data_IF_538406243861
#
_entry.id   IF_538406243861
#
_cell.length_a   1.000
_cell.length_b   1.000
_cell.length_c   1.000
_cell.angle_alpha   90.00
_cell.angle_beta   90.00
_cell.angle_gamma   90.00
#
_symmetry.space_group_name_H-M   'P 1'
#
loop_
_entity.id
_entity.type
_entity.pdbx_description
1 polymer ?
#
# COMPACT_ATOMS: atom_id res chain seq x y z
N UNK A 1 16.81 14.59 -54.26
CA UNK A 1 16.42 12.94 -54.31
C UNK A 1 17.46 12.02 -52.80
N UNK A 2 19.45 12.84 -53.08
CA UNK A 2 19.93 12.47 -51.94
C UNK A 2 19.61 12.92 -50.47
N UNK A 3 19.17 14.10 -50.23
CA UNK A 3 18.71 14.85 -49.14
C UNK A 3 17.80 14.14 -48.61
N UNK A 4 16.58 13.35 -48.76
CA UNK A 4 16.08 12.97 -48.75
C UNK A 4 15.93 11.82 -47.59
N UNK A 5 16.37 10.61 -48.23
CA UNK A 5 17.80 9.81 -47.53
C UNK A 5 18.12 9.40 -46.52
N UNK A 6 18.29 10.65 -45.96
CA UNK A 6 19.64 11.10 -45.11
C UNK A 6 18.69 11.68 -43.65
N UNK A 7 17.14 12.41 -43.69
CA UNK A 7 16.81 12.44 -43.11
C UNK A 7 15.51 11.44 -42.47
N UNK A 8 15.64 10.81 -43.32
CA UNK A 8 14.49 8.69 -43.02
C UNK A 8 15.70 8.04 -41.98
N UNK A 9 17.03 8.78 -42.27
CA UNK A 9 18.25 7.14 -41.49
C UNK A 9 18.24 7.96 -40.46
N UNK A 10 18.00 9.15 -39.65
CA UNK A 10 18.14 10.03 -38.49
C UNK A 10 16.52 10.07 -37.68
N UNK A 11 15.97 9.13 -38.55
CA UNK A 11 14.09 9.09 -37.80
C UNK A 11 14.73 7.69 -37.27
N UNK A 12 15.21 6.69 -37.49
CA UNK A 12 15.10 5.14 -37.01
C UNK A 12 15.82 4.94 -35.53
N UNK A 13 17.07 6.20 -35.40
CA UNK A 13 17.99 5.75 -34.26
C UNK A 13 17.41 6.26 -32.90
N UNK A 14 15.80 6.54 -33.03
CA UNK A 14 15.22 6.88 -31.11
C UNK A 14 14.11 5.42 -31.22
N UNK A 15 14.01 4.36 -31.37
CA UNK A 15 13.50 3.56 -31.02
C UNK A 15 14.09 2.02 -30.62
N UNK A 16 14.82 2.77 -30.07
CA UNK A 16 15.90 1.42 -29.90
C UNK A 16 16.41 1.47 -28.49
N UNK A 17 15.16 1.55 -27.42
CA UNK A 17 15.61 1.39 -26.76
C UNK A 17 15.29 -0.16 -26.05
N UNK A 18 16.18 -0.65 -26.25
CA UNK A 18 16.42 -2.17 -25.97
C UNK A 18 15.77 -2.81 -24.61
N UNK A 19 15.25 -4.25 -24.69
CA UNK A 19 14.84 -4.64 -23.78
C UNK A 19 15.99 -5.34 -22.94
N UNK A 20 17.20 -4.76 -22.71
CA UNK A 20 18.49 -5.02 -22.20
C UNK A 20 18.41 -4.27 -20.71
N UNK A 21 17.47 -3.86 -20.25
CA UNK A 21 18.12 -2.79 -19.30
C UNK A 21 17.73 -3.72 -17.77
N UNK A 22 17.36 -4.59 -17.75
CA UNK A 22 17.48 -5.68 -16.96
C UNK A 22 17.40 -6.85 -16.84
N UNK A 23 18.53 -6.94 -17.02
CA UNK A 23 19.30 -8.28 -16.87
C UNK A 23 18.86 -9.16 -15.52
N UNK A 24 18.47 -10.75 -16.33
CA UNK A 24 18.28 -11.17 -15.17
C UNK A 24 19.11 -11.49 -14.15
N UNK A 25 20.86 -11.53 -14.64
CA UNK A 25 21.66 -11.39 -13.55
C UNK A 25 21.83 -10.13 -12.56
N UNK A 26 20.90 -9.85 -12.33
CA UNK A 26 20.85 -8.95 -11.43
C UNK A 26 19.95 -9.36 -10.40
N UNK A 27 19.19 -10.71 -10.15
CA UNK A 27 18.52 -11.19 -9.28
C UNK A 27 19.26 -12.21 -8.98
N UNK A 28 20.45 -12.65 -9.98
CA UNK A 28 21.56 -13.76 -9.20
C UNK A 28 22.36 -13.28 -8.11
N UNK A 29 22.74 -12.41 -7.71
CA UNK A 29 23.42 -11.72 -6.86
C UNK A 29 23.47 -11.64 -5.86
N UNK A 30 22.24 -12.18 -5.30
CA UNK A 30 21.54 -12.26 -3.94
C UNK A 30 21.52 -13.62 -3.39
N UNK A 31 21.55 -14.54 -4.36
CA UNK A 31 21.82 -15.98 -4.27
C UNK A 31 23.77 -16.30 -3.30
N UNK A 32 23.79 -16.02 -2.38
CA UNK A 32 25.36 -16.40 -2.02
C UNK A 32 24.97 -15.62 -0.10
N UNK A 33 24.53 -16.58 0.65
CA UNK A 33 24.39 -17.06 2.17
C UNK A 33 23.30 -17.08 2.99
N UNK A 34 22.61 -17.76 3.16
CA UNK A 34 21.75 -18.26 4.17
C UNK A 34 20.75 -17.30 4.76
N UNK A 35 20.57 -16.27 4.56
CA UNK A 35 19.15 -15.18 4.62
C UNK A 35 18.63 -14.22 3.65
N UNK A 36 17.96 -14.81 3.15
CA UNK A 36 17.92 -14.56 1.63
C UNK A 36 16.47 -13.45 1.56
N UNK A 37 16.96 -12.31 1.82
CA UNK A 37 15.98 -10.88 2.18
C UNK A 37 15.74 -10.62 0.59
N UNK A 38 14.54 -10.49 -0.16
CA UNK A 38 14.24 -9.77 -0.75
C UNK A 38 13.98 -8.46 -0.24
N UNK A 39 14.39 -7.33 -0.64
CA UNK A 39 14.94 -5.44 -0.61
C UNK A 39 13.95 -4.90 -2.10
N UNK A 40 13.13 -4.25 -2.04
CA UNK A 40 13.37 -2.87 -3.27
C UNK A 40 14.46 -2.04 -3.60
N UNK A 41 15.01 -2.00 -1.82
CA UNK A 41 16.16 -0.79 -2.16
C UNK A 41 17.33 -0.86 -2.97
N UNK A 42 17.67 -2.17 -3.46
CA UNK A 42 18.62 -2.85 -4.58
C UNK A 42 17.88 -2.08 -5.98
N UNK A 43 16.88 -2.41 -5.98
CA UNK A 43 15.87 -1.65 -7.41
C UNK A 43 15.33 -0.45 -7.93
N UNK A 44 15.17 0.47 -6.40
CA UNK A 44 15.00 1.85 -6.51
C UNK A 44 16.11 2.29 -6.87
N UNK A 45 17.21 2.09 -6.38
CA UNK A 45 18.78 2.62 -5.88
C UNK A 45 19.24 2.47 -7.61
N UNK A 46 19.09 1.77 -8.39
CA UNK A 46 19.31 2.13 -9.58
C UNK A 46 18.99 2.78 -10.40
N UNK A 47 20.21 3.86 -10.99
CA UNK A 47 20.20 5.12 -12.01
C UNK A 47 19.31 4.76 -12.44
N UNK A 48 18.98 4.06 -13.23
CA UNK A 48 17.70 3.73 -14.47
C UNK A 48 16.13 4.10 -14.10
N UNK A 49 15.95 4.08 -12.66
CA UNK A 49 15.15 3.39 -11.95
C UNK A 49 14.04 4.77 -12.38
N UNK A 50 14.73 5.72 -12.43
CA UNK A 50 13.92 7.13 -12.46
C UNK A 50 13.36 7.33 -14.20
N UNK A 51 14.27 6.41 -15.47
CA UNK A 51 13.89 6.57 -16.56
C UNK A 51 12.92 4.79 -16.93
N UNK A 52 12.39 4.60 -16.03
CA UNK A 52 11.47 3.16 -16.68
C UNK A 52 10.40 4.01 -16.47
N UNK A 53 9.46 3.61 -17.66
CA UNK A 53 8.05 3.48 -17.52
C UNK A 53 7.87 3.04 -16.19
N UNK A 54 6.16 3.27 -15.84
CA UNK A 54 5.20 2.23 -14.81
C UNK A 54 5.58 1.00 -15.24
N UNK A 55 5.31 0.61 -16.18
CA UNK A 55 4.95 -1.17 -16.99
C UNK A 55 6.58 -1.86 -16.09
N UNK A 56 7.19 -0.95 -16.43
CA UNK A 56 9.21 -1.68 -16.42
C UNK A 56 8.75 -1.51 -15.06
N UNK A 57 8.61 -0.17 -13.85
CA UNK A 57 9.04 -0.21 -12.53
C UNK A 57 8.09 -1.56 -11.70
N UNK A 58 6.69 -1.68 -12.37
CA UNK A 58 5.91 -2.90 -11.74
C UNK A 58 6.68 -4.18 -12.22
N UNK A 59 7.19 -4.16 -13.28
CA UNK A 59 7.87 -5.73 -13.43
C UNK A 59 8.94 -5.55 -12.44
N UNK A 60 9.66 -5.00 -12.49
CA UNK A 60 10.94 -4.88 -11.56
C UNK A 60 10.12 -5.25 -10.28
N UNK A 61 9.87 -4.72 -9.36
CA UNK A 61 8.91 -4.89 -8.25
C UNK A 61 8.42 -6.51 -8.10
N UNK A 62 8.29 -7.15 -9.14
CA UNK A 62 7.67 -8.78 -8.18
C UNK A 62 8.82 -9.18 -8.04
N UNK A 63 7.99 -9.89 -6.82
CA UNK A 63 8.99 -10.81 -6.13
C UNK A 63 9.45 -12.24 -6.62
N UNK A 64 10.80 -12.71 -7.27
CA UNK A 64 10.97 -13.74 -8.02
C UNK A 64 10.36 -15.12 -7.07
N UNK A 65 9.69 -15.88 -8.46
CA UNK A 65 8.74 -17.40 -7.56
C UNK A 65 9.65 -17.63 -6.56
N UNK A 66 11.08 -18.16 -6.91
CA UNK A 66 11.58 -19.11 -5.88
C UNK A 66 11.82 -18.27 -4.82
N UNK A 67 11.41 -16.81 -4.15
CA UNK A 67 11.41 -16.37 -2.73
C UNK A 67 10.30 -16.57 -2.46
N UNK A 68 9.17 -16.45 -3.14
CA UNK A 68 7.85 -16.06 -2.69
C UNK A 68 7.66 -17.14 -1.63
N UNK A 69 7.77 -18.86 -1.94
CA UNK A 69 7.57 -19.59 -0.83
C UNK A 69 8.24 -19.56 0.36
N UNK A 70 9.72 -18.95 -0.09
CA UNK A 70 10.34 -18.94 1.49
C UNK A 70 10.38 -17.82 2.38
N UNK A 71 9.47 -16.91 1.74
CA UNK A 71 9.06 -15.60 2.95
C UNK A 71 8.16 -16.06 3.58
N UNK A 72 8.37 -15.44 5.43
CA UNK A 72 7.58 -15.77 5.87
C UNK A 72 6.11 -14.45 5.22
N UNK A 73 5.12 -14.96 5.77
CA UNK A 73 3.90 -13.83 6.38
C UNK A 73 3.73 -12.25 6.53
N UNK A 74 4.84 -12.49 8.06
CA UNK A 74 4.78 -11.47 8.09
C UNK A 74 5.82 -10.20 7.31
N UNK A 75 7.12 -11.38 6.55
CA UNK A 75 7.92 -10.54 5.52
C UNK A 75 7.05 -10.52 4.49
N UNK A 76 6.09 -10.91 3.77
CA UNK A 76 5.31 -10.22 2.58
C UNK A 76 4.47 -9.48 3.09
N UNK A 77 3.72 -9.47 4.16
CA UNK A 77 3.43 -7.91 5.14
C UNK A 77 4.23 -7.09 4.83
N UNK A 78 5.39 -7.07 4.98
CA UNK A 78 6.31 -5.56 5.10
C UNK A 78 7.00 -5.30 3.75
N UNK A 79 7.10 -5.88 2.91
CA UNK A 79 6.93 -6.10 1.70
C UNK A 79 6.01 -5.32 0.93
N UNK A 80 4.48 -5.99 1.36
CA UNK A 80 3.29 -5.24 0.84
C UNK A 80 3.21 -3.40 1.37
N UNK A 81 4.18 -3.29 2.54
CA UNK A 81 3.69 -1.92 3.34
C UNK A 81 4.82 -1.45 2.38
N UNK A 82 6.51 -1.67 2.02
CA UNK A 82 7.29 -1.03 1.62
C UNK A 82 7.44 -0.72 -0.10
N UNK A 83 5.93 -1.47 -0.45
CA UNK A 83 6.21 -1.55 -2.21
C UNK A 83 6.60 0.19 -2.50
N UNK A 84 7.79 0.39 -3.17
CA UNK A 84 7.68 1.75 -3.97
C UNK A 84 6.63 2.57 -4.48
N UNK A 85 5.79 1.75 -5.13
CA UNK A 85 4.72 2.05 -6.04
C UNK A 85 3.66 2.56 -5.14
N UNK A 86 3.42 2.16 -3.87
CA UNK A 86 2.51 2.49 -3.48
C UNK A 86 1.86 3.96 -3.20
N UNK A 87 2.77 5.15 -3.55
CA UNK A 87 2.38 5.98 -3.37
C UNK A 87 1.52 6.36 -4.69
N UNK A 88 1.43 5.76 -5.64
CA UNK A 88 0.49 5.99 -7.34
C UNK A 88 -0.72 5.72 -6.79
N UNK A 89 -1.43 5.20 -5.82
CA UNK A 89 -2.55 5.09 -5.11
C UNK A 89 -3.24 6.79 -5.34
N UNK A 90 -2.46 7.50 -4.65
CA UNK A 90 -2.85 8.80 -4.83
C UNK A 90 -3.18 10.00 -6.09
N UNK A 91 -2.21 8.88 -7.21
CA UNK A 91 -3.16 9.47 -8.71
C UNK A 91 -4.19 9.32 -9.46
N UNK A 92 -4.92 8.11 -8.99
CA UNK A 92 -6.38 7.76 -8.92
C UNK A 92 -7.40 8.69 -8.59
N UNK A 93 -8.46 8.93 -8.90
CA UNK A 93 -9.81 9.84 -7.96
C UNK A 93 -9.80 9.71 -7.09
N UNK A 94 -10.41 8.08 -7.44
CA UNK A 94 -10.64 7.42 -6.25
C UNK A 94 -9.10 6.19 -5.58
N UNK A 95 -8.59 6.65 -4.37
CA UNK A 95 -7.34 6.22 -3.91
C UNK A 95 -7.57 4.32 -3.51
N UNK A 96 -8.69 3.79 -3.45
CA UNK A 96 -9.12 2.22 -3.63
C UNK A 96 -8.42 1.82 -4.71
N UNK A 97 -8.95 2.45 -5.88
CA UNK A 97 -9.08 1.77 -7.14
C UNK A 97 -7.55 1.61 -7.26
N UNK A 98 -6.52 2.69 -7.13
CA UNK A 98 -5.37 2.97 -7.39
C UNK A 98 -4.38 1.40 -6.37
N UNK A 99 -5.51 1.03 -5.23
CA UNK A 99 -4.36 0.17 -4.14
C UNK A 99 -5.23 -1.41 -4.71
N UNK A 100 -6.02 -1.35 -5.27
CA UNK A 100 -6.86 -2.81 -5.95
C UNK A 100 -6.08 -2.94 -7.19
N UNK A 101 -5.44 -1.68 -7.85
CA UNK A 101 -4.52 -2.47 -9.07
C UNK A 101 -3.13 -2.55 -8.56
N UNK A 102 -2.04 -2.03 -7.46
CA UNK A 102 -1.59 -2.86 -7.13
C UNK A 102 -1.67 -4.09 -6.51
N UNK A 103 -2.48 -4.85 -5.60
CA UNK A 103 -2.99 -5.60 -4.97
C UNK A 103 -2.66 -6.88 -5.84
N UNK A 104 -4.19 -5.92 -7.35
CA UNK A 104 -4.18 -7.14 -8.32
C UNK A 104 -3.35 -7.47 -8.87
N UNK A 105 -1.69 -7.00 -9.39
CA UNK A 105 -1.09 -6.65 -10.24
C UNK A 105 0.52 -7.61 -9.47
N UNK A 106 0.74 -7.31 -7.88
CA UNK A 106 1.91 -7.96 -7.48
C UNK A 106 1.52 -8.92 -6.55
N UNK A 107 2.60 -10.06 -7.13
CA UNK A 107 2.87 -11.31 -6.46
C UNK A 107 3.05 -11.46 -5.47
N UNK A 108 3.51 -10.55 -4.31
CA UNK A 108 3.57 -10.68 -3.04
C UNK A 108 2.83 -10.80 -2.55
N UNK A 109 1.51 -9.57 -2.91
CA UNK A 109 0.01 -9.66 -2.32
C UNK A 109 -0.55 -10.77 -2.28
N UNK A 110 -0.43 -11.09 -3.43
CA UNK A 110 -1.14 -12.58 -4.28
C UNK A 110 -0.61 -13.72 -3.43
N UNK A 111 0.30 -13.43 -3.21
CA UNK A 111 0.61 -14.87 -2.46
C UNK A 111 0.48 -14.67 -0.79
N UNK A 112 0.69 -13.03 -0.43
CA UNK A 112 -0.41 -13.23 1.03
C UNK A 112 -2.21 -13.39 1.14
N UNK A 113 -2.67 -13.55 0.12
CA UNK A 113 -4.04 -13.62 0.01
C UNK A 113 -3.94 -15.28 0.61
N UNK A 114 -3.23 -15.96 -0.01
CA UNK A 114 -2.94 -17.54 0.46
C UNK A 114 -2.84 -17.77 1.45
N UNK A 115 -1.93 -17.04 2.55
CA UNK A 115 -1.88 -17.48 3.56
C UNK A 115 -2.69 -17.23 5.00
N UNK A 116 -2.83 -18.31 5.53
CA UNK A 116 -3.66 -18.66 6.64
C UNK A 116 -4.16 -17.75 7.85
N UNK A 117 -2.72 -17.03 7.66
CA UNK A 117 -2.34 -16.13 8.97
C UNK A 117 -2.36 -14.64 8.47
N UNK A 118 -2.41 -14.07 7.17
CA UNK A 118 -2.78 -12.98 6.39
C UNK A 118 -2.95 -11.96 7.24
N UNK A 119 -4.18 -12.32 7.81
CA UNK A 119 -4.74 -11.27 8.56
C UNK A 119 -4.53 -10.90 9.76
N UNK A 120 -3.96 -12.03 10.66
CA UNK A 120 -3.20 -11.60 11.99
C UNK A 120 -1.86 -11.04 11.74
N UNK A 121 -1.19 -11.52 11.36
CA UNK A 121 0.38 -10.78 10.72
C UNK A 121 0.02 -8.96 10.12
N UNK A 122 -0.85 -8.99 9.26
CA UNK A 122 -1.59 -7.47 8.55
C UNK A 122 -2.09 -6.65 10.11
N UNK A 123 -3.13 -7.16 10.80
CA UNK A 123 -3.51 -6.60 11.98
C UNK A 123 -2.33 -6.33 13.24
N UNK A 124 -1.38 -7.27 13.28
CA UNK A 124 0.27 -7.32 14.25
C UNK A 124 0.68 -5.69 13.65
N UNK A 125 1.62 -5.70 12.50
CA UNK A 125 1.75 -5.01 11.91
C UNK A 125 1.10 -3.43 11.61
N UNK A 126 -0.26 -3.22 11.78
CA UNK A 126 -0.78 -1.99 11.84
C UNK A 126 -1.03 -1.75 12.97
N UNK A 127 -0.73 -2.55 13.93
CA UNK A 127 -1.08 -2.52 16.09
C UNK A 127 0.64 -1.58 16.11
N UNK A 128 1.30 -2.48 15.46
CA UNK A 128 2.70 -1.85 16.04
C UNK A 128 2.92 -0.59 15.06
N UNK A 129 2.23 -0.14 14.54
CA UNK A 129 2.86 1.10 14.27
C UNK A 129 2.59 2.55 15.00
N UNK A 130 3.71 3.45 15.16
CA UNK A 130 3.17 4.17 16.28
C UNK A 130 3.12 6.14 15.03
N UNK A 131 1.70 6.48 15.26
CA UNK A 131 1.26 7.77 14.95
C UNK A 131 1.28 8.54 16.13
N UNK A 132 1.98 8.41 17.10
CA UNK A 132 2.30 9.21 18.12
C UNK A 132 3.88 9.83 18.19
N UNK A 133 4.43 8.88 17.64
CA UNK A 133 6.15 9.78 17.83
C UNK A 133 6.51 9.63 16.87
N UNK A 134 5.94 10.76 15.58
CA UNK A 134 6.47 10.88 14.19
C UNK A 134 7.76 11.69 14.75
N UNK A 135 8.91 11.16 14.26
CA UNK A 135 10.02 11.79 13.91
C UNK A 135 9.56 13.43 13.03
N UNK A 136 9.95 14.58 13.46
CA UNK A 136 9.28 15.53 12.68
C UNK A 136 10.15 15.96 11.35
N UNK A 137 10.14 15.21 10.41
CA UNK A 137 10.99 15.80 9.27
C UNK A 137 10.01 16.37 8.22
N UNK A 138 9.97 17.39 7.80
CA UNK A 138 9.19 17.95 6.45
C UNK A 138 8.83 17.24 5.44
N UNK A 139 8.12 16.50 5.37
CA UNK A 139 7.73 15.22 4.40
C UNK A 139 8.77 14.88 4.18
N UNK A 140 8.69 13.51 3.61
CA UNK A 140 7.47 12.33 3.93
C UNK A 140 7.82 12.20 5.62
N UNK A 141 6.51 11.83 5.69
CA UNK A 141 6.10 11.37 7.28
C UNK A 141 7.14 10.45 7.56
N UNK A 142 7.63 10.12 8.13
CA UNK A 142 8.04 8.72 8.99
C UNK A 142 7.46 8.24 9.90
N UNK A 143 7.50 6.73 10.19
CA UNK A 143 6.38 6.19 11.16
C UNK A 143 7.24 4.48 11.56
N UNK A 144 7.64 4.42 12.52
CA UNK A 144 8.47 3.48 13.19
C UNK A 144 7.25 2.08 13.60
N UNK A 145 7.70 1.15 12.43
CA UNK A 145 6.92 -0.15 13.21
C UNK A 145 7.79 -0.82 14.40
N UNK A 146 7.60 -1.93 15.15
CA UNK A 146 8.10 -2.51 16.03
C UNK A 146 9.32 -2.89 15.83
N UNK A 147 9.70 -3.55 14.75
CA UNK A 147 10.98 -4.02 14.21
C UNK A 147 12.35 -2.45 13.96
N UNK A 148 11.71 -1.32 14.59
CA UNK A 148 12.83 -0.23 14.14
C UNK A 148 12.48 0.17 12.47
N UNK A 149 12.01 -0.77 12.02
CA UNK A 149 11.88 0.00 10.37
C UNK A 149 10.86 0.84 10.35
N UNK A 150 11.59 2.03 9.16
CA UNK A 150 10.62 3.48 9.18
C UNK A 150 10.21 2.82 7.82
N UNK A 151 8.45 3.50 8.08
CA UNK A 151 8.17 3.68 6.78
C UNK A 151 7.33 4.78 6.34
N UNK A 152 6.91 5.08 4.94
CA UNK A 152 6.71 6.82 4.78
C UNK A 152 5.04 6.35 5.12
N UNK A 153 4.66 7.69 5.62
CA UNK A 153 3.08 7.66 5.43
C UNK A 153 2.34 7.09 4.47
N UNK A 154 2.79 7.72 3.38
CA UNK A 154 2.32 6.58 1.77
C UNK A 154 2.03 4.84 1.78
N UNK A 155 3.08 4.49 2.40
CA UNK A 155 2.95 3.15 2.88
C UNK A 155 2.02 2.86 3.78
N UNK A 156 1.67 3.43 4.51
CA UNK A 156 0.74 3.05 6.00
C UNK A 156 -0.05 3.54 5.35
N UNK A 157 -0.44 4.33 4.53
CA UNK A 157 -1.87 4.33 3.98
C UNK A 157 -2.28 3.24 2.75
N UNK A 158 -1.04 2.99 2.24
CA UNK A 158 -1.17 1.49 1.40
C UNK A 158 -2.20 0.84 2.17
N UNK A 159 -0.95 0.31 3.41
CA UNK A 159 -1.88 -0.54 4.19
C UNK A 159 -3.43 -0.84 4.58
N UNK A 160 -3.74 0.56 5.60
CA UNK A 160 -5.37 1.00 5.74
C UNK A 160 -5.90 0.80 4.43
N UNK A 161 -5.54 1.13 3.23
CA UNK A 161 -5.92 0.73 1.94
C UNK A 161 -6.43 -0.80 1.96
N UNK A 162 -5.37 -1.68 2.12
CA UNK A 162 -5.56 -3.13 2.09
C UNK A 162 -6.41 -3.63 2.77
N UNK A 163 -6.17 -3.08 4.28
CA UNK A 163 -7.69 -3.42 5.92
C UNK A 163 -8.71 -2.95 5.02
N UNK A 164 -9.02 -2.06 4.50
CA UNK A 164 -10.14 -1.44 4.40
C UNK A 164 -10.52 -2.04 2.77
N UNK A 165 -10.18 -2.61 2.22
CA UNK A 165 -10.37 -2.97 0.73
C UNK A 165 -11.34 -4.39 0.66
N UNK A 166 -11.10 -5.41 1.43
CA UNK A 166 -12.37 -6.47 1.33
C UNK A 166 -11.44 -7.79 0.71
N UNK A 167 -10.17 -7.19 0.36
CA UNK A 167 -9.33 -8.29 -0.63
C UNK A 167 -9.21 -9.48 0.27
N UNK A 168 -8.87 -9.29 2.08
CA UNK A 168 -8.59 -10.38 2.35
C UNK A 168 -9.35 -11.00 3.43
N UNK A 169 -10.59 -12.17 2.85
CA UNK A 169 -11.79 -12.09 3.60
C UNK A 169 -11.37 -12.73 5.28
N UNK A 170 -9.91 -13.75 5.34
CA UNK A 170 -9.97 -13.91 7.04
C UNK A 170 -9.95 -12.76 7.55
N UNK A 171 -9.92 -11.23 7.02
CA UNK A 171 -9.74 -10.07 7.79
C UNK A 171 -11.34 -10.08 8.69
N UNK A 172 -12.49 -10.61 7.99
CA UNK A 172 -13.82 -10.30 8.36
C UNK A 172 -14.42 -11.33 8.92
N UNK A 173 -13.71 -12.35 9.87
CA UNK A 173 -14.19 -13.41 10.55
C UNK A 173 -14.65 -12.48 12.00
N UNK A 174 -15.25 -12.68 12.41
CA UNK A 174 -16.05 -11.86 13.88
C UNK A 174 -14.44 -11.57 15.21
N UNK A 175 -13.22 -12.48 15.51
CA UNK A 175 -12.17 -12.50 15.94
C UNK A 175 -11.73 -11.04 15.31
N UNK A 176 -10.94 -11.13 14.13
CA UNK A 176 -10.26 -10.13 13.19
C UNK A 176 -11.25 -8.68 13.26
N UNK A 177 -12.26 -8.80 12.79
CA UNK A 177 -13.43 -7.64 12.64
C UNK A 177 -13.25 -7.03 13.83
N UNK A 178 -13.62 -7.35 15.33
CA UNK A 178 -13.60 -7.23 16.36
C UNK A 178 -12.11 -6.47 16.87
N UNK A 179 -10.95 -7.08 16.45
CA UNK A 179 -10.15 -6.18 16.11
C UNK A 179 -9.14 -5.09 15.68
N UNK A 180 -10.24 -5.51 14.40
CA UNK A 180 -9.82 -4.42 13.12
C UNK A 180 -10.43 -3.33 13.97
N UNK A 181 -11.81 -3.42 14.30
CA UNK A 181 -12.75 -1.85 14.69
C UNK A 181 -11.58 -1.13 15.86
N UNK A 182 -11.19 -1.95 17.29
CA UNK A 182 -10.57 -1.41 18.10
C UNK A 182 -9.49 -0.83 17.56
N UNK A 183 -8.44 -1.53 16.62
CA UNK A 183 -7.22 -1.02 16.35
C UNK A 183 -7.52 0.33 15.31
N UNK A 184 -8.06 -0.15 14.65
CA UNK A 184 -8.42 1.53 13.80
C UNK A 184 -8.98 2.64 14.21
N UNK A 185 -9.73 2.11 15.42
CA UNK A 185 -10.12 3.22 16.01
C UNK A 185 -8.68 4.07 17.54
N UNK A 186 -8.21 2.74 17.66
CA UNK A 186 -7.07 3.74 18.20
C UNK A 186 -6.14 4.33 17.41
N UNK A 187 -5.98 4.03 16.19
CA UNK A 187 -5.04 4.71 15.52
C UNK A 187 -5.77 5.99 14.83
N UNK A 188 -6.93 5.99 14.68
CA UNK A 188 -7.45 7.20 14.51
C UNK A 188 -7.42 8.36 15.45
N UNK A 189 -7.42 7.90 17.06
CA UNK A 189 -7.40 8.68 18.31
C UNK A 189 -5.82 9.35 18.47
N UNK A 190 -5.00 8.35 17.66
CA UNK A 190 -3.14 8.97 17.48
C UNK A 190 -3.22 9.81 16.72
N UNK A 191 -3.86 9.51 15.37
CA UNK A 191 -3.84 10.69 14.50
C UNK A 191 -4.60 12.26 14.88
N UNK A 192 -5.43 11.86 15.41
CA UNK A 192 -6.37 12.92 16.08
C UNK A 192 -5.34 14.10 16.97
N UNK A 193 -4.62 13.32 18.05
CA UNK A 193 -3.76 13.95 18.99
C UNK A 193 -2.62 14.68 18.13
N UNK A 194 -2.06 14.05 16.99
CA UNK A 194 -1.29 14.91 16.31
C UNK A 194 -1.85 15.53 15.16
N UNK A 195 -3.17 15.99 15.07
CA UNK A 195 -3.70 16.71 14.21
C UNK A 195 -2.92 17.47 13.30
N UNK A 196 -1.95 18.04 14.07
CA UNK A 196 -1.04 19.18 13.21
C UNK A 196 -0.23 18.22 12.33
N UNK A 197 0.47 17.38 12.25
CA UNK A 197 0.86 16.08 11.48
C UNK A 197 0.00 15.42 10.15
N UNK A 198 -1.23 14.93 10.84
CA UNK A 198 -2.08 13.97 10.24
C UNK A 198 -2.93 14.86 9.86
N UNK A 199 -3.03 14.85 8.26
CA UNK A 199 -4.13 15.66 7.68
C UNK A 199 -5.39 14.80 7.05
N UNK A 200 -6.19 15.74 6.65
CA UNK A 200 -8.05 14.75 6.45
C UNK A 200 -7.46 13.84 5.60
N UNK A 201 -7.02 13.16 4.72
CA UNK A 201 -6.44 12.06 3.96
C UNK A 201 -6.55 10.94 5.08
N UNK A 202 -5.13 11.30 5.92
CA UNK A 202 -4.82 10.03 6.78
C UNK A 202 -5.79 9.65 8.10
N UNK A 203 -6.73 10.60 8.47
CA UNK A 203 -7.85 10.43 9.11
C UNK A 203 -8.88 9.85 8.57
N UNK A 204 -9.35 9.99 7.21
CA UNK A 204 -10.39 9.40 6.49
C UNK A 204 -10.01 7.83 6.17
N UNK A 205 -8.91 7.59 5.93
CA UNK A 205 -7.91 6.26 5.95
C UNK A 205 -8.69 5.40 6.87
N UNK A 206 -8.18 5.89 8.35
CA UNK A 206 -8.45 5.05 9.33
C UNK A 206 -10.35 4.82 9.57
N UNK A 207 -10.70 6.04 8.89
CA UNK A 207 -12.44 6.21 8.89
C UNK A 207 -13.27 5.33 7.84
N UNK A 208 -12.04 4.70 6.67
CA UNK A 208 -12.15 3.91 5.95
C UNK A 208 -12.37 2.36 6.05
N UNK A 209 -11.68 1.88 6.81
CA UNK A 209 -11.46 0.62 7.86
C UNK A 209 -12.89 0.50 8.49
N UNK A 210 -13.01 1.88 9.69
CA UNK A 210 -14.21 1.18 10.16
C UNK A 210 -15.32 1.26 9.68
N UNK A 211 -15.51 2.41 8.52
CA UNK A 211 -16.82 2.22 7.85
C UNK A 211 -17.26 0.59 7.31
N UNK A 212 -16.18 0.02 6.54
CA UNK A 212 -15.66 -1.55 6.16
C UNK A 212 -16.58 -2.61 7.50
N UNK A 213 -15.95 -2.35 8.48
CA UNK A 213 -16.57 -3.03 9.55
C UNK A 213 -17.78 -2.48 9.76
N UNK A 214 -17.89 -1.40 10.24
CA UNK A 214 -19.53 -1.44 10.85
C UNK A 214 -20.59 -1.78 9.26
N UNK A 215 -20.32 -1.26 8.25
CA UNK A 215 -21.42 -1.90 7.10
C UNK A 215 -21.55 -3.28 6.90
N UNK A 216 -20.61 -4.24 7.53
CA UNK A 216 -20.55 -5.77 7.65
C UNK A 216 -20.94 -6.08 9.31
N UNK A 217 -21.42 -4.95 9.80
CA UNK A 217 -22.75 -5.42 11.36
C UNK A 217 -23.87 -4.76 11.11
N UNK A 218 -24.53 -5.09 11.97
CA UNK A 218 -25.93 -4.79 11.73
C UNK A 218 -26.58 -3.56 12.65
N UNK A 219 -25.15 -2.72 13.32
CA UNK A 219 -25.15 -1.51 14.25
C UNK A 219 -25.67 -0.25 13.81
N UNK A 220 -25.71 -0.48 12.16
CA UNK A 220 -25.94 1.10 11.69
C UNK A 220 -27.54 0.77 11.19
N UNK A 221 -28.43 2.09 11.86
CA UNK A 221 -29.87 2.42 11.12
C UNK A 221 -29.21 2.32 9.67
N UNK A 222 -30.60 2.47 8.70
CA UNK A 222 -30.73 2.83 7.57
C UNK A 222 -30.32 3.70 6.74
N UNK A 223 -30.69 4.77 7.97
CA UNK A 223 -30.16 6.54 7.37
C UNK A 223 -28.19 6.49 7.65
N UNK A 224 -27.93 6.23 8.23
CA UNK A 224 -26.14 6.37 8.66
C UNK A 224 -25.70 4.87 7.93
N UNK A 225 -26.40 3.86 7.68
CA UNK A 225 -25.71 3.05 6.21
C UNK A 225 -25.33 3.76 5.21
N UNK A 226 -26.26 4.02 4.59
CA UNK A 226 -26.36 5.23 3.05
C UNK A 226 -25.11 6.10 3.34
N UNK A 227 -24.80 6.60 4.97
CA UNK A 227 -23.84 8.23 4.97
C UNK A 227 -23.13 7.56 4.56
N UNK A 228 -22.51 5.76 5.63
CA UNK A 228 -21.16 5.42 5.93
C UNK A 228 -21.05 4.66 4.39
N UNK A 229 -21.84 4.36 3.62
CA UNK A 229 -21.57 3.77 2.10
C UNK A 229 -20.80 4.59 1.16
N UNK A 230 -21.52 5.89 1.11
CA UNK A 230 -21.29 6.94 0.41
C UNK A 230 -19.70 7.34 0.88
N UNK A 231 -19.33 7.50 2.38
CA UNK A 231 -18.01 7.59 2.38
C UNK A 231 -16.96 6.63 2.14
N UNK A 232 -17.29 5.29 2.62
CA UNK A 232 -16.65 4.43 1.86
C UNK A 232 -16.05 4.36 0.82
N UNK A 233 -16.97 4.17 -0.43
CA UNK A 233 -17.41 4.22 -1.62
C UNK A 233 -16.46 5.41 -2.33
N UNK A 234 -16.36 6.65 -2.04
CA UNK A 234 -15.97 7.81 -2.01
C UNK A 234 -13.91 7.77 -1.70
N UNK A 235 -13.57 6.65 -1.10
CA UNK A 235 -12.49 6.57 -0.33
C UNK A 235 -12.31 7.75 0.40
N UNK A 236 -13.77 8.36 1.32
CA UNK A 236 -13.17 9.72 2.51
C UNK A 236 -13.66 10.77 1.63
N UNK A 237 -13.77 10.96 0.49
CA UNK A 237 -13.54 12.20 -0.79
C UNK A 237 -14.47 13.11 -0.37
N UNK A 238 -15.80 13.31 0.41
CA UNK A 238 -16.40 14.76 0.54
C UNK A 238 -17.20 14.30 1.41
N UNK A 239 -16.74 13.43 2.29
CA UNK A 239 -17.58 13.99 3.95
C UNK A 239 -17.10 14.02 4.81
N UNK A 240 -18.02 15.02 5.71
CA UNK A 240 -17.37 15.75 6.97
C UNK A 240 -16.82 14.72 7.52
N UNK A 241 -15.32 14.58 8.24
CA UNK A 241 -15.22 13.38 9.20
C UNK A 241 -15.89 13.14 10.21
N UNK A 242 -16.03 14.81 10.53
CA UNK A 242 -16.78 15.01 12.07
C UNK A 242 -18.42 13.96 12.15
N UNK A 243 -18.71 14.35 10.74
CA UNK A 243 -20.41 13.27 10.76
C UNK A 243 -20.01 12.08 10.66
N UNK A 244 -18.90 11.74 10.12
CA UNK A 244 -18.95 10.22 10.16
C UNK A 244 -18.30 9.27 11.39
N UNK A 245 -17.06 10.25 12.24
CA UNK A 245 -16.94 9.50 13.33
C UNK A 245 -17.86 9.76 14.19
N UNK A 246 -19.08 10.44 14.59
CA UNK A 246 -20.28 10.72 15.47
C UNK A 246 -20.76 9.56 14.86
N UNK A 247 -21.36 9.01 13.92
CA UNK A 247 -22.03 7.70 13.21
C UNK A 247 -21.08 6.64 13.73
N UNK A 248 -19.83 6.66 13.26
CA UNK A 248 -19.10 5.13 13.78
C UNK A 248 -18.89 4.91 15.74
N UNK A 249 -18.99 6.19 16.00
CA UNK A 249 -18.83 5.96 17.56
C UNK A 249 -19.80 6.23 18.53
N UNK A 250 -21.37 5.92 18.17
CA UNK A 250 -22.05 5.87 18.64
C UNK A 250 -22.52 4.94 19.60
#
# INVERSE_FOLDING_TARGET
MKQLILLFAMLLIVCSCSDEILNEDNHQAILGASNVTFSFDSITSNGNWKLCSFKQKFDACQIPDSLLSELTTKELVELCASHPLNPICYAYNNPMDGAQYIMKNFNGFKELQKREDAAEQLLDFYEGIDFINVTNSPYPISLKGDNNKVYSGSNIQFIELILASGELPSLYNKTNMERLDRVSYNKFEQKLVRNDTYGVISLSNSLIIQSQVALKSNKLTENDRGIIRNFYNSCGGSSDISTISKILYK
#
